data_IF_903216550284
#
_entry.id   IF_903216550284
#
_cell.length_a   1.000
_cell.length_b   1.000
_cell.length_c   1.000
_cell.angle_alpha   90.00
_cell.angle_beta   90.00
_cell.angle_gamma   90.00
#
_symmetry.space_group_name_H-M   'P 1'
#
loop_
_entity.id
_entity.type
_entity.pdbx_description
1 polymer ?
#
# COMPACT_ATOMS: atom_id res chain seq x y z
N UNK A 1 -9.53 -25.65 -26.14
CA UNK A 1 -10.38 -24.28 -25.71
C UNK A 1 -9.64 -23.35 -25.59
N UNK A 2 -8.09 -22.74 -25.99
CA UNK A 2 -7.15 -21.29 -25.30
C UNK A 2 -8.11 -20.50 -25.32
N UNK A 3 -9.01 -20.24 -23.80
CA UNK A 3 -9.75 -18.79 -23.68
C UNK A 3 -8.78 -17.72 -23.69
N UNK A 4 -8.86 -16.91 -24.86
CA UNK A 4 -7.88 -15.61 -24.97
C UNK A 4 -7.81 -14.84 -23.67
N UNK A 5 -6.92 -15.59 -22.77
CA UNK A 5 -7.37 -14.39 -21.43
C UNK A 5 -6.77 -13.40 -21.58
N UNK A 6 -7.21 -12.68 -21.75
CA UNK A 6 -6.88 -10.75 -21.74
C UNK A 6 -6.30 -10.46 -20.37
N UNK A 7 -4.91 -9.78 -20.36
CA UNK A 7 -4.29 -9.21 -19.64
C UNK A 7 -4.82 -8.09 -19.42
N UNK A 8 -4.88 -7.60 -18.12
CA UNK A 8 -4.06 -5.70 -17.90
C UNK A 8 -3.97 -5.41 -17.07
N UNK A 9 -3.02 -4.20 -17.33
CA UNK A 9 -1.88 -3.30 -16.69
C UNK A 9 -2.32 -2.57 -15.18
N UNK A 10 -1.99 -3.41 -13.99
CA UNK A 10 -2.72 -2.87 -12.91
C UNK A 10 -1.32 -2.63 -12.10
N UNK A 11 -0.54 -2.75 -12.08
CA UNK A 11 0.18 -2.18 -10.62
C UNK A 11 1.77 -1.59 -12.06
N UNK A 12 2.24 -0.39 -12.05
CA UNK A 12 3.54 0.06 -12.83
C UNK A 12 4.35 -0.27 -11.76
N UNK A 13 5.40 -0.72 -13.07
CA UNK A 13 7.23 -0.88 -11.89
C UNK A 13 7.47 0.20 -11.28
N UNK A 14 7.27 1.69 -11.36
CA UNK A 14 7.69 2.15 -10.05
C UNK A 14 7.00 2.04 -8.80
N UNK A 15 5.36 1.75 -9.54
CA UNK A 15 5.08 1.26 -7.90
C UNK A 15 5.13 0.60 -7.31
N UNK A 16 5.28 -0.69 -8.01
CA UNK A 16 5.78 -2.24 -7.49
C UNK A 16 7.29 -2.01 -6.89
N UNK A 17 8.22 -1.37 -7.19
CA UNK A 17 9.78 -1.06 -6.32
C UNK A 17 9.30 -0.47 -5.44
N UNK A 18 8.47 0.86 -5.51
CA UNK A 18 8.49 1.90 -3.99
C UNK A 18 7.67 0.41 -3.33
N UNK A 19 6.78 0.00 -3.59
CA UNK A 19 5.96 -1.26 -2.79
C UNK A 19 6.93 -1.82 -2.32
N UNK A 20 7.92 -2.49 -2.85
CA UNK A 20 8.88 -3.16 -2.38
C UNK A 20 9.98 -2.90 -1.32
N UNK A 21 10.13 -1.65 -1.94
CA UNK A 21 11.15 -1.41 -0.52
C UNK A 21 10.77 -0.70 0.83
N UNK A 22 9.56 0.03 0.33
CA UNK A 22 8.66 0.21 1.57
C UNK A 22 8.65 -1.78 2.39
N UNK A 23 7.96 -2.36 1.50
CA UNK A 23 8.02 -3.44 2.81
C UNK A 23 9.31 -3.75 3.03
N UNK A 24 10.61 -3.94 2.70
CA UNK A 24 11.35 -4.41 3.51
C UNK A 24 11.77 -3.44 4.48
N UNK A 25 11.95 -2.29 4.20
CA UNK A 25 12.22 -0.99 4.89
C UNK A 25 11.19 -1.27 6.24
N UNK A 26 9.87 -1.40 6.02
CA UNK A 26 8.52 -1.09 7.48
C UNK A 26 9.11 -1.98 8.11
N UNK A 27 9.38 -3.64 7.87
CA UNK A 27 9.24 -4.68 8.21
C UNK A 27 10.80 -4.28 9.37
N UNK A 28 12.09 -4.18 8.65
CA UNK A 28 13.09 -4.08 9.13
C UNK A 28 13.11 -2.96 10.53
N UNK A 29 12.46 -1.71 10.07
CA UNK A 29 11.88 -0.72 10.85
C UNK A 29 10.88 -0.98 12.50
N UNK A 30 10.47 -2.11 11.88
CA UNK A 30 9.37 -3.08 12.84
C UNK A 30 9.81 -3.41 14.10
N UNK A 31 10.94 -4.34 13.40
CA UNK A 31 11.96 -5.56 13.88
C UNK A 31 12.88 -4.59 14.87
N UNK A 32 13.06 -3.94 14.53
CA UNK A 32 14.36 -2.74 15.22
C UNK A 32 13.73 -1.64 16.60
N UNK A 33 12.50 -1.42 16.02
CA UNK A 33 12.03 -0.10 16.82
C UNK A 33 11.14 -1.08 17.66
N UNK A 34 10.59 -1.76 18.00
CA UNK A 34 9.72 -2.35 18.42
C UNK A 34 10.54 -3.08 19.45
N UNK A 35 11.29 -4.34 18.99
CA UNK A 35 12.81 -4.60 19.85
C UNK A 35 13.08 -3.90 21.12
N UNK A 36 13.46 -3.13 20.48
CA UNK A 36 14.21 -1.79 21.40
C UNK A 36 13.21 -1.43 22.68
N UNK A 37 12.09 -0.63 21.40
CA UNK A 37 10.39 -0.33 22.67
C UNK A 37 10.17 -1.19 23.54
N UNK A 38 9.89 -2.28 23.01
CA UNK A 38 9.50 -3.48 24.50
C UNK A 38 10.15 -4.40 25.26
N UNK A 39 11.64 -4.13 25.19
CA UNK A 39 12.72 -4.26 25.60
C UNK A 39 12.77 -5.96 25.27
N UNK A 40 12.58 -6.68 24.25
CA UNK A 40 13.16 -7.62 23.33
C UNK A 40 14.69 -8.03 23.48
N UNK A 41 15.32 -6.75 23.26
CA UNK A 41 16.80 -6.79 23.14
C UNK A 41 17.91 -6.15 24.10
N UNK A 42 18.32 -6.37 24.66
CA UNK A 42 19.32 -5.32 25.26
C UNK A 42 21.04 -5.05 24.81
N UNK A 43 21.73 -3.99 25.96
CA UNK A 43 23.29 -4.19 25.68
C UNK A 43 23.37 -3.72 24.18
N UNK A 44 24.73 -3.97 23.53
CA UNK A 44 25.24 -4.26 22.12
C UNK A 44 23.82 -4.27 21.17
N UNK A 45 23.23 -5.75 21.49
CA UNK A 45 22.23 -6.05 20.37
C UNK A 45 20.93 -4.82 20.79
N UNK A 46 21.07 -3.99 21.51
CA UNK A 46 19.80 -2.33 21.34
C UNK A 46 20.41 -1.61 20.63
N UNK A 47 21.75 -1.48 21.15
CA UNK A 47 22.65 -0.07 19.94
C UNK A 47 22.35 -0.73 18.78
N UNK A 48 23.12 -1.85 18.03
CA UNK A 48 22.84 -2.43 16.74
C UNK A 48 21.68 -2.36 16.48
N UNK A 49 20.62 -2.27 16.83
CA UNK A 49 19.05 -2.70 16.56
C UNK A 49 18.76 -0.94 15.88
N UNK A 50 18.88 -0.10 16.88
CA UNK A 50 18.93 1.43 16.62
C UNK A 50 19.76 2.09 15.66
N UNK A 51 20.80 1.13 15.26
CA UNK A 51 21.73 1.72 13.87
C UNK A 51 20.89 0.90 13.09
N UNK A 52 20.44 -0.08 12.63
CA UNK A 52 19.60 -0.52 11.63
C UNK A 52 18.45 0.20 11.46
N UNK A 53 17.56 0.42 12.38
CA UNK A 53 16.68 1.01 12.39
C UNK A 53 16.86 2.33 11.88
N UNK A 54 17.74 3.30 12.07
CA UNK A 54 18.31 4.67 11.22
C UNK A 54 18.55 4.25 9.90
N UNK A 55 19.50 3.55 9.42
CA UNK A 55 19.48 3.12 8.12
C UNK A 55 18.43 2.48 7.26
N UNK A 56 17.42 2.35 7.91
CA UNK A 56 16.30 1.63 7.30
C UNK A 56 15.54 2.36 7.29
N UNK A 57 15.18 3.64 8.20
CA UNK A 57 14.51 4.82 7.98
C UNK A 57 15.11 6.04 6.85
N UNK A 58 17.05 5.89 6.98
CA UNK A 58 17.10 6.39 5.46
C UNK A 58 16.61 5.55 4.38
N UNK A 59 16.63 4.80 4.10
CA UNK A 59 16.25 4.21 2.92
C UNK A 59 14.76 4.38 2.76
N UNK A 60 13.60 4.41 3.74
CA UNK A 60 12.11 4.44 3.44
C UNK A 60 12.22 5.94 3.39
N UNK A 61 13.22 6.75 3.76
CA UNK A 61 12.80 8.70 3.58
C UNK A 61 13.43 8.54 1.84
N UNK A 62 14.63 8.40 1.76
CA UNK A 62 15.22 8.55 0.31
C UNK A 62 14.54 7.72 -0.92
N UNK A 63 13.43 6.61 -0.49
CA UNK A 63 12.87 5.57 -1.44
C UNK A 63 11.24 6.57 -1.91
N UNK A 64 10.62 7.11 -0.30
CA UNK A 64 9.56 7.70 -0.47
C UNK A 64 10.00 9.06 -1.17
N UNK A 65 10.90 10.02 -0.91
CA UNK A 65 11.36 10.85 -2.19
C UNK A 65 11.49 10.68 -3.13
N UNK A 66 12.49 9.70 -3.48
CA UNK A 66 12.65 8.96 -4.96
C UNK A 66 11.35 8.89 -5.73
N UNK A 67 10.11 8.16 -5.17
CA UNK A 67 9.13 7.78 -5.57
C UNK A 67 8.05 9.13 -6.07
N UNK A 68 8.28 10.60 -5.17
CA UNK A 68 7.33 11.42 -5.06
C UNK A 68 8.09 12.34 -6.11
N UNK A 69 9.15 12.54 -6.61
CA UNK A 69 10.08 13.20 -7.68
C UNK A 69 10.32 12.95 -8.65
N UNK A 70 10.47 11.58 -8.68
CA UNK A 70 10.66 11.01 -9.76
C UNK A 70 9.73 10.13 -10.36
N UNK A 71 8.70 9.50 -10.11
CA UNK A 71 7.44 8.92 -10.48
C UNK A 71 5.66 9.54 -10.00
N UNK A 72 6.37 11.26 -9.90
CA UNK A 72 4.81 12.14 -10.14
C UNK A 72 3.66 11.62 -10.50
N UNK A 73 4.19 10.74 -11.87
CA UNK A 73 2.62 10.64 -12.34
C UNK A 73 2.05 9.17 -11.64
N UNK A 74 2.56 8.90 -11.13
CA UNK A 74 2.10 7.51 -10.56
C UNK A 74 1.70 8.26 -9.09
N UNK A 75 2.62 8.80 -8.68
CA UNK A 75 2.20 9.23 -7.15
C UNK A 75 1.03 10.25 -7.03
N UNK A 76 0.92 10.69 -8.12
CA UNK A 76 -0.64 11.66 -8.02
C UNK A 76 -1.80 10.64 -8.26
N UNK A 77 -1.23 9.80 -9.50
CA UNK A 77 -2.59 8.67 -9.56
C UNK A 77 -3.20 7.81 -8.41
N UNK A 78 -2.25 7.13 -7.66
CA UNK A 78 -2.26 6.89 -6.02
C UNK A 78 -2.46 7.66 -5.54
N UNK A 79 -2.53 8.70 -5.11
CA UNK A 79 -3.55 10.08 -4.37
C UNK A 79 -5.16 10.47 -4.62
N UNK A 80 -5.45 10.12 -5.89
CA UNK A 80 -5.98 11.02 -6.58
C UNK A 80 -7.08 8.78 -6.37
N UNK A 81 -6.81 7.64 -6.98
CA UNK A 81 -6.94 6.73 -6.45
C UNK A 81 -7.67 6.24 -5.03
N UNK A 82 -6.85 6.95 -4.31
CA UNK A 82 -6.97 7.15 -2.77
C UNK A 82 -8.18 7.77 -2.22
N UNK A 83 -8.65 8.84 -2.55
CA UNK A 83 -9.31 10.02 -2.16
C UNK A 83 -10.58 10.57 -3.35
N UNK A 84 -10.50 9.47 -3.90
CA UNK A 84 -11.85 9.22 -4.61
C UNK A 84 -13.01 8.43 -4.41
N UNK A 85 -14.19 9.11 -3.45
CA UNK A 85 -15.07 8.30 -2.78
C UNK A 85 -16.17 8.41 -3.43
N UNK A 86 -16.85 7.12 -3.74
CA UNK A 86 -18.39 7.24 -4.10
C UNK A 86 -19.43 6.48 -3.54
N UNK A 87 -20.55 6.75 -4.05
CA UNK A 87 -21.68 6.30 -2.79
C UNK A 87 -21.23 4.39 -2.96
N UNK A 88 -20.70 3.83 -3.99
CA UNK A 88 -20.70 2.45 -3.49
C UNK A 88 -18.98 2.30 -2.61
N UNK A 89 -18.25 2.84 -2.80
CA UNK A 89 -17.03 3.01 -1.77
C UNK A 89 -17.77 3.30 -0.72
N UNK A 90 -18.79 3.99 -0.13
CA UNK A 90 -19.68 3.58 0.90
C UNK A 90 -20.33 2.89 1.19
N UNK A 91 -20.96 2.13 0.40
CA UNK A 91 -21.75 1.10 0.40
C UNK A 91 -21.04 -0.37 0.50
N UNK A 92 -19.36 0.07 0.14
CA UNK A 92 -18.73 -0.76 0.66
C UNK A 92 -18.63 -1.37 2.07
N UNK A 93 -18.62 -0.09 3.20
CA UNK A 93 -18.73 -0.54 4.20
C UNK A 93 -19.31 -1.79 5.29
N UNK A 94 -20.88 -1.88 4.23
CA UNK A 94 -22.16 -1.55 4.86
C UNK A 94 -21.78 -3.56 5.00
N UNK A 95 -20.70 -4.07 4.42
CA UNK A 95 -20.47 -5.76 4.49
C UNK A 95 -19.13 -5.87 4.08
N UNK A 96 -18.16 -5.03 3.88
CA UNK A 96 -16.86 -5.26 4.20
C UNK A 96 -17.01 -5.65 2.94
N UNK A 97 -17.30 -5.48 1.79
CA UNK A 97 -16.87 -6.04 0.72
C UNK A 97 -17.42 -7.43 0.18
N UNK A 98 -18.18 -8.02 1.75
CA UNK A 98 -19.03 -9.20 1.60
C UNK A 98 -17.07 -10.22 1.90
N UNK A 99 -16.37 -9.61 2.40
CA UNK A 99 -15.07 -10.38 2.49
C UNK A 99 -15.44 -11.09 3.69
N UNK A 100 -15.88 -11.35 4.97
CA UNK A 100 -16.36 -12.18 5.89
C UNK A 100 -17.06 -13.20 5.89
N UNK A 101 -17.97 -12.83 4.34
CA UNK A 101 -18.91 -13.81 3.98
C UNK A 101 -18.46 -15.07 3.19
N UNK A 102 -17.42 -13.84 2.47
CA UNK A 102 -16.38 -15.05 1.17
C UNK A 102 -15.91 -16.26 1.96
N UNK A 103 -15.08 -15.57 2.50
CA UNK A 103 -13.99 -16.37 4.22
C UNK A 103 -14.59 -17.49 4.59
N UNK A 104 -15.93 -17.26 5.21
CA UNK A 104 -16.76 -18.08 6.01
C UNK A 104 -17.79 -18.98 5.11
N UNK A 105 -17.86 -18.61 4.02
CA UNK A 105 -18.17 -19.29 3.13
C UNK A 105 -20.28 -19.11 3.44
N UNK A 106 -20.27 -17.79 3.76
CA UNK A 106 -22.14 -18.16 4.24
C UNK A 106 -22.53 -16.90 2.89
N UNK A 107 -23.30 -17.49 2.29
CA UNK A 107 -23.76 -17.27 1.19
C UNK A 107 -23.45 -16.30 0.03
N UNK A 108 -24.17 -15.64 -0.37
CA UNK A 108 -23.83 -14.45 -1.59
C UNK A 108 -23.61 -12.90 -1.42
N UNK A 109 -22.81 -12.61 -1.01
CA UNK A 109 -22.68 -11.48 -0.28
C UNK A 109 -22.95 -10.25 -1.67
N UNK A 110 -23.97 -8.92 -1.22
CA UNK A 110 -24.08 -7.96 -1.94
C UNK A 110 -22.98 -7.43 -2.17
N UNK A 111 -22.89 -7.54 -3.66
CA UNK A 111 -21.22 -6.53 -4.26
C UNK A 111 -21.42 -5.14 -4.67
N UNK A 112 -20.52 -4.57 -4.19
CA UNK A 112 -20.74 -2.57 -4.71
C UNK A 112 -19.79 -2.83 -5.66
N UNK A 113 -19.92 -2.22 -6.85
CA UNK A 113 -18.91 -2.10 -7.99
C UNK A 113 -17.29 -0.95 -7.65
N UNK A 114 -16.62 -1.17 -7.39
CA UNK A 114 -15.32 -0.50 -6.79
C UNK A 114 -14.40 -0.21 -7.99
N UNK A 115 -13.87 1.09 -7.54
CA UNK A 115 -12.41 1.51 -8.74
C UNK A 115 -11.56 0.54 -8.74
N UNK A 116 -10.30 1.37 -9.26
CA UNK A 116 -9.18 0.34 -9.53
C UNK A 116 -8.74 -0.07 -7.57
N UNK A 117 -8.69 -0.03 -6.80
CA UNK A 117 -9.01 0.01 -5.40
C UNK A 117 -9.99 -0.23 -4.89
N UNK A 118 -10.71 -0.54 -3.66
CA UNK A 118 -11.94 -1.63 -2.82
C UNK A 118 -11.49 -0.22 -1.72
N UNK A 119 -12.81 0.17 -1.12
CA UNK A 119 -13.12 1.10 0.08
C UNK A 119 -11.89 0.63 1.07
N UNK A 120 -11.73 -0.84 1.09
CA UNK A 120 -10.71 -1.13 2.62
C UNK A 120 -9.28 -1.11 1.66
N UNK A 121 -9.07 -1.12 0.48
CA UNK A 121 -7.62 -0.76 0.12
C UNK A 121 -7.18 0.78 0.14
N UNK A 122 -8.23 1.87 0.02
CA UNK A 122 -8.00 3.10 -0.29
C UNK A 122 -7.69 3.28 1.42
N UNK A 123 -8.68 2.89 2.31
CA UNK A 123 -8.27 3.26 3.62
C UNK A 123 -7.23 2.81 4.24
N UNK A 124 -6.72 2.14 3.69
CA UNK A 124 -5.21 1.13 4.56
C UNK A 124 -4.75 2.33 3.68
N UNK A 125 -4.68 2.33 2.20
CA UNK A 125 -3.57 3.53 1.76
C UNK A 125 -3.61 4.79 1.96
N UNK A 126 -4.74 5.31 2.08
CA UNK A 126 -4.81 6.64 2.99
C UNK A 126 -3.68 6.39 4.61
N UNK A 127 -4.10 5.31 5.17
CA UNK A 127 -3.24 5.37 6.65
C UNK A 127 -1.37 5.36 6.29
N UNK A 128 -1.37 4.41 5.22
CA UNK A 128 -0.33 4.83 4.86
C UNK A 128 0.76 5.65 4.52
N UNK A 129 -0.22 6.66 3.63
CA UNK A 129 0.08 7.79 2.73
C UNK A 129 0.47 8.77 4.11
N UNK A 130 -0.21 8.84 5.32
CA UNK A 130 -0.03 9.46 6.64
C UNK A 130 1.06 8.97 7.09
N UNK A 131 0.84 7.98 7.54
CA UNK A 131 2.20 6.96 8.63
C UNK A 131 3.59 7.09 7.64
N UNK A 132 3.54 6.76 6.79
CA UNK A 132 5.32 6.79 6.41
C UNK A 132 5.69 8.69 6.47
N UNK A 133 4.78 9.64 6.21
CA UNK A 133 5.33 10.80 6.63
C UNK A 133 5.67 11.26 7.68
N UNK A 134 4.56 10.91 8.79
CA UNK A 134 4.52 10.78 10.30
C UNK A 134 5.76 10.13 10.64
N UNK A 135 6.17 8.36 10.30
CA UNK A 135 7.12 8.29 10.65
C UNK A 135 8.58 8.56 10.14
N UNK A 136 8.89 8.88 8.99
CA UNK A 136 10.28 9.65 8.73
C UNK A 136 10.18 11.32 9.34
N UNK A 137 9.25 12.34 9.54
CA UNK A 137 9.41 13.38 10.41
C UNK A 137 9.10 12.87 12.39
N UNK A 138 8.84 12.36 12.64
CA UNK A 138 9.22 12.09 13.89
C UNK A 138 10.74 11.44 13.99
N UNK A 139 11.06 10.15 13.62
CA UNK A 139 11.99 9.39 13.45
C UNK A 139 13.48 10.42 12.98
N UNK A 140 13.30 11.54 12.39
CA UNK A 140 14.15 12.53 12.05
C UNK A 140 14.61 13.49 12.67
N UNK A 141 13.18 14.06 13.91
CA UNK A 141 13.59 14.53 14.74
C UNK A 141 14.13 14.39 16.09
N UNK A 142 13.83 12.64 16.34
CA UNK A 142 14.30 12.28 17.56
C UNK A 142 15.80 12.15 17.06
N UNK A 143 16.31 11.62 16.16
CA UNK A 143 17.72 11.82 15.89
C UNK A 143 18.76 12.64 15.52
N UNK A 144 18.32 13.70 14.65
CA UNK A 144 19.25 15.06 14.67
C UNK A 144 18.90 15.92 15.87
N UNK A 145 17.53 16.11 16.88
CA UNK A 145 17.06 16.85 17.17
C UNK A 145 16.73 16.74 18.73
N UNK A 146 17.19 16.07 19.12
CA UNK A 146 16.50 15.26 20.79
C UNK A 146 16.37 16.37 21.41
N UNK A 147 17.24 17.22 21.28
CA UNK A 147 17.34 18.40 22.30
C UNK A 147 16.13 19.54 21.89
N UNK A 148 15.67 19.90 20.78
CA UNK A 148 15.32 20.57 20.04
C UNK A 148 13.83 21.27 20.60
N UNK A 149 12.89 20.36 21.04
CA UNK A 149 11.59 20.59 21.56
C UNK A 149 11.78 20.08 23.21
N UNK A 150 10.63 21.07 24.33
CA UNK A 150 10.55 21.07 25.58
C UNK A 150 10.43 19.23 25.52
N UNK A 151 10.61 18.74 26.72
CA UNK A 151 10.20 17.30 26.82
C UNK A 151 8.81 16.51 26.73
N UNK A 152 7.68 18.01 26.97
CA UNK A 152 6.38 17.27 26.55
C UNK A 152 6.20 16.86 24.92
N UNK A 153 6.98 17.74 24.46
CA UNK A 153 6.62 17.57 22.99
C UNK A 153 7.81 16.53 22.42
N UNK A 154 8.60 16.65 22.62
CA UNK A 154 9.91 15.17 22.27
C UNK A 154 9.21 13.84 22.79
N UNK A 155 7.93 13.97 23.87
CA UNK A 155 7.14 12.94 24.30
C UNK A 155 6.25 12.39 23.15
N UNK A 156 5.65 13.13 23.12
CA UNK A 156 4.39 13.54 22.00
C UNK A 156 5.23 12.65 20.54
N UNK A 157 6.49 13.11 19.70
CA UNK A 157 6.91 13.16 19.17
C UNK A 157 7.25 11.43 19.10
N UNK A 158 7.72 10.86 20.24
CA UNK A 158 7.57 9.75 20.55
C UNK A 158 7.05 8.43 20.24
N UNK A 159 5.74 9.26 21.14
CA UNK A 159 4.39 8.48 21.45
C UNK A 159 3.93 7.98 20.19
N UNK A 160 3.92 9.65 19.10
CA UNK A 160 3.04 9.29 17.72
C UNK A 160 3.56 7.98 16.90
N UNK A 161 5.68 8.30 17.06
CA UNK A 161 6.19 7.80 16.10
C UNK A 161 5.77 6.06 16.63
N UNK A 162 5.76 5.59 18.05
CA UNK A 162 5.73 4.59 18.25
C UNK A 162 4.51 3.67 18.12
N UNK A 163 3.06 4.50 18.25
CA UNK A 163 2.10 3.88 18.43
C UNK A 163 1.56 3.64 16.88
N UNK A 164 1.48 5.07 16.20
CA UNK A 164 1.47 4.96 14.59
C UNK A 164 1.74 3.92 13.76
N UNK A 165 2.88 3.67 14.01
CA UNK A 165 3.70 2.58 13.44
C UNK A 165 3.23 1.30 14.20
N UNK A 166 3.04 0.72 15.58
CA UNK A 166 2.52 -0.22 15.57
C UNK A 166 1.23 -0.70 14.73
N UNK A 167 0.15 0.00 15.04
CA UNK A 167 -1.00 0.37 14.46
C UNK A 167 -0.93 -0.24 13.03
N UNK A 168 0.00 1.00 12.51
CA UNK A 168 0.03 0.53 10.87
C UNK A 168 0.65 -0.81 10.56
N UNK A 169 1.64 -1.42 11.86
CA UNK A 169 1.69 -2.53 11.12
C UNK A 169 1.12 -4.11 11.52
N UNK A 170 0.30 -3.92 12.95
CA UNK A 170 -0.26 -4.59 13.10
C UNK A 170 -1.79 -4.77 12.18
N UNK A 171 -2.07 -3.85 11.52
CA UNK A 171 -3.11 -3.59 10.17
C UNK A 171 -2.60 -4.18 9.15
N UNK A 172 -0.85 -4.28 8.81
CA UNK A 172 -0.46 -4.76 7.78
C UNK A 172 -0.19 -6.58 7.70
N UNK A 173 -0.13 -6.91 9.20
CA UNK A 173 0.09 -8.15 9.64
C UNK A 173 -1.41 -9.06 9.41
N UNK A 174 -2.49 -8.60 10.16
CA UNK A 174 -3.68 -8.80 10.42
C UNK A 174 -4.64 -8.85 9.40
N UNK A 175 -4.47 -7.65 8.77
CA UNK A 175 -5.86 -7.22 7.06
C UNK A 175 -5.16 -6.89 6.34
N UNK A 176 -4.14 -6.33 5.63
CA UNK A 176 -3.28 -6.09 4.84
C UNK A 176 -2.67 -7.51 3.75
N UNK A 177 -1.95 -7.77 4.80
CA UNK A 177 -1.42 -9.15 3.75
C UNK A 177 -2.35 -10.46 3.68
N UNK A 178 -2.89 -10.88 5.15
CA UNK A 178 -4.07 -11.76 4.47
C UNK A 178 -5.34 -11.26 3.51
N UNK A 179 -5.59 -10.32 3.52
CA UNK A 179 -6.64 -9.98 2.12
C UNK A 179 -5.82 -9.87 0.68
N UNK A 180 -4.45 -9.61 0.89
CA UNK A 180 -3.35 -9.61 -0.17
C UNK A 180 -3.19 -10.97 -0.64
N UNK A 181 -2.93 -11.86 0.23
CA UNK A 181 -2.58 -13.22 -0.26
C UNK A 181 -4.28 -14.27 -0.68
N UNK A 182 -5.75 -13.63 -0.11
CA UNK A 182 -6.94 -13.94 -0.36
C UNK A 182 -6.36 -13.18 -2.09
N UNK A 183 -6.63 -12.56 -2.54
CA UNK A 183 -6.61 -11.89 -3.82
C UNK A 183 -5.22 -11.80 -4.40
N UNK A 184 -5.08 -13.27 -4.78
CA UNK A 184 -3.28 -13.96 -5.11
C UNK A 184 -3.35 -13.31 -7.10
N UNK A 185 -4.12 -13.11 -7.28
CA UNK A 185 -3.82 -12.65 -8.89
C UNK A 185 -3.28 -10.90 -8.36
N UNK A 186 -3.85 -10.20 -7.42
CA UNK A 186 -3.46 -9.18 -7.51
C UNK A 186 -2.02 -9.04 -6.63
N UNK A 187 -2.01 -10.12 -5.75
CA UNK A 187 -0.63 -10.23 -4.90
C UNK A 187 0.14 -10.44 -5.98
N UNK A 188 0.14 -11.97 -7.40
CA UNK A 188 0.98 -11.90 -8.11
C UNK A 188 1.81 -10.89 -8.72
N UNK A 189 1.02 -10.17 -9.17
CA UNK A 189 0.78 -9.08 -9.92
C UNK A 189 1.74 -7.84 -9.49
N UNK A 190 1.67 -7.58 -8.15
CA UNK A 190 2.67 -6.72 -7.41
C UNK A 190 3.59 -7.53 -7.20
N UNK A 191 3.90 -8.71 -6.49
CA UNK A 191 5.44 -9.31 -6.87
C UNK A 191 6.36 -9.74 -7.79
N UNK A 192 5.78 -9.91 -8.94
CA UNK A 192 6.18 -10.18 -10.08
C UNK A 192 7.37 -9.04 -10.57
N UNK A 193 8.89 -9.96 -11.47
CA UNK A 193 9.09 -8.99 -12.02
C UNK A 193 8.95 -8.30 -13.33
N UNK A 194 9.21 -7.26 -13.24
CA UNK A 194 7.96 -6.42 -14.29
C UNK A 194 7.12 -5.80 -14.41
N UNK A 195 6.64 -5.13 -15.02
CA UNK A 195 4.63 -4.59 -15.27
C UNK A 195 4.06 -5.68 -14.60
N UNK A 196 3.19 -4.99 -13.28
CA UNK A 196 1.67 -5.99 -12.90
C UNK A 196 0.43 -6.20 -13.54
N UNK A 197 0.30 -7.26 -14.59
CA UNK A 197 -1.07 -7.34 -14.95
C UNK A 197 -1.54 -8.05 -13.97
N UNK A 198 -2.58 -8.31 -14.32
CA UNK A 198 -3.72 -9.04 -13.98
C UNK A 198 -4.81 -9.64 -15.27
N UNK A 199 -5.44 -11.14 -14.20
CA UNK A 199 -6.66 -11.45 -15.98
C UNK A 199 -7.31 -10.36 -15.71
N UNK A 200 -8.30 -10.11 -17.30
CA UNK A 200 -8.87 -9.22 -17.22
C UNK A 200 -10.33 -9.56 -16.25
N UNK A 201 -11.00 -10.89 -16.22
CA UNK A 201 -11.69 -11.16 -15.23
C UNK A 201 -11.75 -11.18 -14.42
N UNK A 202 -10.68 -11.28 -13.40
CA UNK A 202 -9.64 -10.87 -12.29
C UNK A 202 -10.37 -9.15 -12.14
N UNK A 203 -10.01 -8.57 -13.01
CA UNK A 203 -10.59 -7.04 -13.11
C UNK A 203 -11.51 -6.87 -12.92
N UNK A 204 -12.14 -7.55 -13.96
CA UNK A 204 -13.75 -7.31 -13.89
C UNK A 204 -14.62 -7.42 -12.77
N UNK A 205 -14.54 -8.70 -12.09
CA UNK A 205 -14.98 -9.09 -10.85
C UNK A 205 -14.69 -7.95 -9.48
N UNK A 206 -13.78 -7.61 -9.55
CA UNK A 206 -12.81 -7.13 -7.97
C UNK A 206 -12.77 -5.67 -8.49
N UNK A 207 -12.65 -4.73 -9.72
CA UNK A 207 -12.56 -3.65 -9.71
C UNK A 207 -13.16 -2.91 -11.33
N UNK A 208 -14.77 -3.44 -11.42
CA UNK A 208 -15.34 -3.07 -12.53
C UNK A 208 -15.17 -1.55 -12.93
N UNK A 209 -15.22 -0.84 -12.08
CA UNK A 209 -15.50 0.87 -12.70
C UNK A 209 -14.09 1.07 -13.33
N UNK A 210 -12.97 0.41 -12.46
CA UNK A 210 -11.80 0.74 -13.52
C UNK A 210 -11.52 0.04 -14.27
N UNK A 211 -12.36 -1.19 -14.49
CA UNK A 211 -11.84 -1.76 -16.03
C UNK A 211 -12.35 -0.98 -17.06
N UNK A 212 -14.20 -0.41 -16.86
CA UNK A 212 -14.54 0.22 -17.68
C UNK A 212 -13.98 1.63 -18.41
N UNK A 213 -13.43 2.13 -17.07
CA UNK A 213 -12.60 3.37 -17.23
C UNK A 213 -11.53 3.14 -18.61
N UNK A 214 -10.86 2.02 -18.22
CA UNK A 214 -9.72 1.70 -19.27
C UNK A 214 -9.96 1.26 -20.21
N UNK A 215 -10.84 0.76 -20.30
CA UNK A 215 -11.23 0.17 -22.04
C UNK A 215 -12.08 1.32 -22.84
N UNK A 216 -12.64 2.10 -22.32
CA UNK A 216 -13.12 3.37 -22.91
C UNK A 216 -12.09 4.53 -23.59
N UNK A 217 -11.16 4.39 -22.55
CA UNK A 217 -10.16 5.18 -22.72
C UNK A 217 -9.34 4.52 -24.17
N UNK A 218 -9.13 3.10 -23.91
CA UNK A 218 -8.01 2.29 -25.23
C UNK A 218 -9.11 2.79 -27.00
N UNK A 219 -10.20 2.61 -26.84
CA UNK A 219 -11.53 2.54 -27.29
C UNK A 219 -11.70 4.10 -28.20
N UNK A 220 -11.10 5.24 -27.28
CA UNK A 220 -11.22 6.38 -27.78
C UNK A 220 -9.76 7.17 -28.86
N UNK A 221 -10.39 7.63 -29.96
CA UNK A 221 -9.48 7.78 -31.18
C UNK A 221 -8.56 8.90 -30.77
N UNK A 222 -7.07 8.91 -30.34
CA UNK A 222 -5.83 9.55 -30.47
C UNK A 222 -5.34 9.50 -28.91
N UNK A 223 -5.43 8.58 -27.49
CA UNK A 223 -4.94 8.33 -26.92
C UNK A 223 -4.31 6.85 -26.61
N UNK A 224 -3.24 6.57 -27.42
CA UNK A 224 -1.82 5.72 -27.47
C UNK A 224 -1.09 6.56 -26.24
N UNK A 225 -1.88 6.70 -25.27
CA UNK A 225 -0.43 7.35 -24.06
C UNK A 225 -0.64 6.36 -22.55
N UNK A 226 -0.44 5.34 -22.46
CA UNK A 226 0.35 5.42 -21.15
C UNK A 226 -0.69 5.08 -20.21
N UNK A 227 -2.23 4.80 -20.29
CA UNK A 227 -3.27 4.53 -19.37
C UNK A 227 -3.26 3.23 -20.29
N UNK A 228 -3.15 1.97 -18.70
CA UNK A 228 -3.76 0.43 -18.73
C UNK A 228 -3.32 -0.04 -19.99
N UNK A 229 -2.65 -0.70 -20.71
CA UNK A 229 -2.69 -1.46 -21.82
C UNK A 229 -3.36 -2.68 -21.23
N UNK A 230 -4.20 -3.04 -22.31
CA UNK A 230 -4.83 -4.70 -22.21
C UNK A 230 -3.63 -5.07 -22.86
N UNK A 231 -3.05 -6.01 -23.10
CA UNK A 231 -2.21 -7.28 -23.72
C UNK A 231 -2.84 -8.56 -23.97
N UNK A 232 -3.08 -8.66 -24.86
CA UNK A 232 -3.74 -10.32 -25.61
C UNK A 232 -2.62 -11.38 -25.40
N UNK A 233 -3.00 -12.45 -25.02
CA UNK A 233 -2.24 -13.71 -24.61
C UNK A 233 -1.50 -14.34 -26.01
N UNK A 234 -0.27 -14.31 -26.04
CA UNK A 234 0.52 -15.00 -26.51
C UNK A 234 0.33 -16.41 -26.49
#
# INVERSE_FOLDING_TARGET
MAENRRWILKHRLPSQTMHFVLLLSWFTLAVTGFGVKFGWVSGPTAVSFIQWHVYAGALLTFASLGYVLFSWRSFKTLVREMFTWDRDTWLWWTNLGGYPQKILRLGKPKKYPQTKYNAGQKFFGIVVLLAVPTAIVTGWQMYFFPGALPPVWNKIFFDVHVWSTLFVTLFVLVVHIPLALYLFDDFKAMFRFGAGYVPLEFAEEHSPKWVKQVLAREEAPGTRGTGGKVAGGA
#
